data_IF_474317326302
#
_entry.id   IF_474317326302
#
_cell.length_a   1.000
_cell.length_b   1.000
_cell.length_c   1.000
_cell.angle_alpha   90.00
_cell.angle_beta   90.00
_cell.angle_gamma   90.00
#
_symmetry.space_group_name_H-M   'P 1'
#
loop_
_entity.id
_entity.type
_entity.pdbx_description
1 polymer ?
#
# COMPACT_ATOMS: atom_id res chain seq x y z
N UNK A 1 -6.36 -26.23 -3.98
CA UNK A 1 -5.09 -26.21 -3.49
C UNK A 1 -4.75 -26.05 -2.27
N UNK A 2 -4.00 -27.23 -1.71
CA UNK A 2 -4.08 -27.41 -0.06
C UNK A 2 -3.12 -26.47 0.51
N UNK A 3 -2.76 -25.98 1.65
CA UNK A 3 -1.82 -24.86 2.29
C UNK A 3 0.02 -25.35 2.09
N UNK A 4 -0.06 -26.88 2.15
CA UNK A 4 1.50 -27.35 1.49
C UNK A 4 1.44 -26.80 -0.08
N UNK A 5 1.15 -27.15 -0.82
CA UNK A 5 1.08 -27.00 -1.65
C UNK A 5 1.24 -25.63 -2.63
N UNK A 6 0.34 -24.46 -2.08
CA UNK A 6 0.62 -23.22 -1.99
C UNK A 6 2.01 -23.12 -1.83
N UNK A 7 2.61 -23.23 -0.25
CA UNK A 7 3.97 -23.64 -0.06
C UNK A 7 5.09 -23.33 -0.55
N UNK A 8 5.11 -24.56 -1.66
CA UNK A 8 5.91 -25.27 -1.83
C UNK A 8 5.63 -24.34 -3.77
N UNK A 9 4.86 -24.14 -3.52
CA UNK A 9 4.93 -22.86 -4.98
C UNK A 9 5.26 -21.76 -4.93
N UNK A 10 5.09 -21.17 -4.04
CA UNK A 10 5.68 -20.08 -3.63
C UNK A 10 7.14 -20.13 -3.24
N UNK A 11 7.71 -21.46 -2.99
CA UNK A 11 8.78 -21.22 -2.36
C UNK A 11 10.12 -21.77 -3.95
N UNK A 12 9.18 -22.78 -5.04
CA UNK A 12 10.05 -22.57 -5.98
C UNK A 12 9.78 -21.70 -6.62
N UNK A 13 8.75 -20.45 -6.89
CA UNK A 13 8.95 -19.42 -7.29
C UNK A 13 9.70 -18.59 -7.10
N UNK A 14 10.01 -18.58 -5.51
CA UNK A 14 10.90 -17.65 -5.26
C UNK A 14 12.47 -18.16 -5.09
N UNK A 15 12.66 -18.94 -5.17
CA UNK A 15 13.92 -19.63 -5.20
C UNK A 15 14.60 -19.40 -6.48
N UNK A 16 13.87 -18.96 -7.49
CA UNK A 16 14.35 -18.67 -9.19
C UNK A 16 14.16 -17.35 -9.41
N UNK A 17 14.15 -17.04 -8.16
CA UNK A 17 14.36 -14.45 -8.63
C UNK A 17 15.02 -14.36 -8.17
N UNK A 18 15.89 -13.46 -8.83
CA UNK A 18 17.15 -12.17 -8.29
C UNK A 18 16.40 -10.86 -7.63
N UNK A 19 17.21 -10.71 -6.77
CA UNK A 19 16.45 -9.77 -6.09
C UNK A 19 17.11 -8.18 -7.13
N UNK A 20 15.86 -7.56 -7.12
CA UNK A 20 15.55 -5.95 -8.33
C UNK A 20 16.75 -5.18 -7.71
N UNK A 21 17.06 -4.49 -9.27
CA UNK A 21 18.05 -3.62 -8.83
C UNK A 21 17.34 -1.86 -8.31
N UNK A 22 17.76 -1.21 -7.08
CA UNK A 22 17.65 0.36 -7.25
C UNK A 22 16.59 1.17 -8.69
N UNK A 23 17.33 0.93 -10.02
CA UNK A 23 16.96 1.17 -11.26
C UNK A 23 15.73 0.61 -12.02
N UNK A 24 15.58 -0.53 -11.33
CA UNK A 24 14.40 -1.11 -11.81
C UNK A 24 13.31 -0.45 -11.15
N UNK A 25 13.23 -0.27 -9.94
CA UNK A 25 11.52 0.53 -9.41
C UNK A 25 12.05 1.91 -10.09
N UNK A 26 13.30 2.77 -10.03
CA UNK A 26 12.91 4.10 -11.02
C UNK A 26 12.40 3.84 -12.52
N UNK A 27 12.41 2.71 -13.16
CA UNK A 27 12.01 2.70 -14.20
C UNK A 27 10.82 1.81 -14.03
N UNK A 28 10.03 1.58 -12.91
CA UNK A 28 8.47 0.99 -12.81
C UNK A 28 7.92 2.58 -12.48
N UNK A 29 8.66 3.22 -11.88
CA UNK A 29 7.79 4.68 -11.51
C UNK A 29 7.79 5.61 -13.06
N UNK A 30 9.23 5.36 -13.96
CA UNK A 30 8.85 5.71 -15.17
C UNK A 30 8.68 5.13 -16.10
N UNK A 31 8.44 4.16 -16.90
CA UNK A 31 7.85 3.15 -17.45
C UNK A 31 6.50 3.28 -17.06
N UNK A 32 5.91 3.70 -15.89
CA UNK A 32 4.56 3.97 -15.56
C UNK A 32 4.23 5.57 -15.85
N UNK A 33 5.13 6.21 -16.80
CA UNK A 33 5.14 7.48 -17.35
C UNK A 33 4.78 7.62 -18.64
N UNK A 34 4.82 6.33 -19.27
CA UNK A 34 3.96 5.96 -21.10
C UNK A 34 2.70 5.66 -20.97
N UNK A 35 2.16 4.28 -19.80
CA UNK A 35 0.95 3.71 -20.11
C UNK A 35 0.06 4.60 -19.44
N UNK A 36 0.05 5.61 -18.08
CA UNK A 36 -1.00 5.78 -16.99
C UNK A 36 -2.41 6.38 -18.12
N UNK A 37 -1.64 7.23 -18.85
CA UNK A 37 -2.60 7.86 -19.59
C UNK A 37 -4.31 7.05 -20.72
N UNK A 38 -3.53 5.84 -20.79
CA UNK A 38 -4.41 5.37 -21.41
C UNK A 38 -5.31 4.14 -20.99
N UNK A 39 -5.09 3.99 -19.01
CA UNK A 39 -5.76 3.73 -18.67
C UNK A 39 -6.36 4.58 -17.20
N UNK A 40 -6.04 6.11 -18.00
CA UNK A 40 -6.85 7.11 -17.08
C UNK A 40 -6.20 7.21 -15.84
N UNK A 41 -4.79 6.99 -15.22
CA UNK A 41 -4.27 7.65 -14.43
C UNK A 41 -3.37 9.06 -14.13
N UNK A 42 -3.40 9.17 -13.36
CA UNK A 42 -2.60 10.61 -12.93
C UNK A 42 -1.48 10.39 -11.77
N UNK A 43 0.08 11.18 -12.34
CA UNK A 43 0.90 11.00 -11.44
C UNK A 43 0.50 11.77 -9.91
N UNK A 44 1.09 10.97 -9.31
CA UNK A 44 1.20 11.65 -7.91
C UNK A 44 2.96 12.34 -8.00
N UNK A 45 2.78 13.27 -7.79
CA UNK A 45 4.54 14.24 -7.54
C UNK A 45 4.75 14.70 -6.47
N UNK A 46 6.27 14.13 -5.86
CA UNK A 46 6.71 14.78 -4.77
C UNK A 46 8.18 15.56 -5.31
N UNK A 47 8.02 17.19 -5.11
CA UNK A 47 9.01 17.66 -5.85
C UNK A 47 9.63 17.23 -7.26
N UNK A 48 10.30 16.80 -7.95
CA UNK A 48 10.70 16.08 -9.33
C UNK A 48 10.29 14.71 -9.66
N UNK A 49 10.28 14.24 -8.09
CA UNK A 49 9.77 12.65 -8.46
C UNK A 49 8.53 12.13 -8.33
N UNK A 50 8.50 10.94 -9.41
CA UNK A 50 6.72 10.60 -9.13
C UNK A 50 6.70 9.68 -7.59
N UNK A 51 6.01 9.97 -7.16
CA UNK A 51 5.38 8.92 -5.74
C UNK A 51 4.38 7.84 -5.48
N UNK A 52 3.56 8.16 -6.38
CA UNK A 52 2.48 7.16 -7.10
C UNK A 52 1.51 7.46 -8.20
N UNK A 53 0.38 6.71 -8.71
CA UNK A 53 -0.37 7.25 -9.36
C UNK A 53 -1.84 7.09 -8.60
N UNK A 54 -2.70 8.32 -9.33
CA UNK A 54 -3.66 8.02 -8.59
C UNK A 54 -4.88 8.33 -9.80
N UNK A 55 -6.17 7.85 -9.78
CA UNK A 55 -7.30 7.76 -10.59
C UNK A 55 -8.66 7.44 -9.82
N UNK A 56 -9.10 9.32 -10.05
CA UNK A 56 -10.63 9.53 -8.96
C UNK A 56 -10.45 9.24 -7.52
N UNK A 57 -11.08 8.32 -7.10
CA UNK A 57 -10.99 8.05 -5.73
C UNK A 57 -10.01 7.00 -4.89
N UNK A 58 -9.07 6.28 -6.27
CA UNK A 58 -7.99 5.32 -6.07
C UNK A 58 -6.83 6.03 -6.03
N UNK A 59 -5.37 5.36 -5.37
CA UNK A 59 -4.47 5.64 -5.65
C UNK A 59 -3.50 4.01 -5.31
N UNK A 60 -2.15 4.26 -6.15
CA UNK A 60 -1.23 3.38 -5.99
C UNK A 60 0.18 4.40 -5.64
N UNK A 61 0.91 3.73 -4.05
CA UNK A 61 1.38 4.39 -3.55
C UNK A 61 2.75 3.16 -3.88
N UNK A 62 4.27 3.76 -3.63
CA UNK A 62 5.31 2.86 -3.84
C UNK A 62 5.46 3.30 -2.35
N UNK A 63 5.63 1.67 -1.55
CA UNK A 63 6.32 1.76 -0.05
C UNK A 63 7.89 1.55 0.01
N UNK A 64 8.37 2.03 0.96
CA UNK A 64 9.76 1.70 1.56
C UNK A 64 10.24 -0.13 1.03
N UNK A 65 11.64 -0.12 0.04
CA UNK A 65 11.94 -1.38 -0.30
C UNK A 65 10.35 -1.77 -1.32
N UNK A 66 9.84 -1.26 -2.43
CA UNK A 66 9.63 -1.46 -3.75
C UNK A 66 8.55 -2.12 -3.30
N UNK A 67 7.77 -2.61 -1.78
CA UNK A 67 6.14 -2.76 -2.04
C UNK A 67 5.30 -1.45 -2.54
N UNK A 68 4.28 -2.49 -3.45
CA UNK A 68 3.21 -1.31 -3.93
C UNK A 68 1.80 -1.42 -2.87
N UNK A 69 0.85 -0.07 -2.63
CA UNK A 69 -0.21 -0.26 -2.05
C UNK A 69 -1.24 0.51 -3.22
N UNK A 70 -2.04 -0.30 -3.68
CA UNK A 70 -3.08 -0.40 -4.03
C UNK A 70 -4.02 0.43 -2.63
N UNK A 71 -4.51 1.35 -2.85
CA UNK A 71 -6.02 2.01 -2.07
C UNK A 71 -7.12 2.22 -3.10
N UNK A 72 -8.34 1.52 -2.55
CA UNK A 72 -9.72 1.16 -2.80
C UNK A 72 -10.56 2.68 -2.87
N UNK A 73 -11.26 3.54 -3.04
CA UNK A 73 -12.25 4.34 -2.95
C UNK A 73 -13.17 3.92 -1.79
N UNK A 74 -13.47 5.04 -1.09
CA UNK A 74 -15.13 4.75 -0.07
C UNK A 74 -15.85 4.29 -0.98
N UNK A 75 -16.39 3.29 -0.11
CA UNK A 75 -17.89 2.51 -0.62
C UNK A 75 -18.54 2.47 0.34
N UNK A 76 -20.11 2.96 0.18
CA UNK A 76 -20.88 3.36 1.33
C UNK A 76 -21.68 2.01 2.07
N UNK A 77 -21.60 1.04 1.91
CA UNK A 77 -22.10 -0.50 2.38
C UNK A 77 -20.69 -1.66 2.63
N UNK A 78 -20.47 -2.49 3.49
CA UNK A 78 -20.16 -3.45 3.16
C UNK A 78 -19.94 -4.57 2.30
N UNK A 79 -21.52 -4.65 1.87
CA UNK A 79 -21.79 -5.83 0.72
C UNK A 79 -21.11 -5.47 -0.59
N UNK A 80 -21.11 -3.81 -0.96
CA UNK A 80 -19.94 -3.09 -1.62
C UNK A 80 -19.04 -3.39 -2.17
N UNK A 81 -18.22 -3.97 -0.94
CA UNK A 81 -16.63 -4.58 -0.83
C UNK A 81 -16.75 -5.58 -1.30
N UNK A 82 -17.58 -6.57 -1.38
CA UNK A 82 -17.46 -7.78 -1.90
C UNK A 82 -16.59 -7.88 -3.39
N UNK A 83 -17.40 -7.14 -4.30
CA UNK A 83 -17.39 -6.63 -5.65
C UNK A 83 -16.17 -5.82 -5.58
N UNK A 84 -15.72 -4.59 -4.53
CA UNK A 84 -15.18 -3.72 -4.75
C UNK A 84 -13.54 -3.84 -4.86
N UNK A 85 -13.42 -4.88 -3.80
CA UNK A 85 -11.60 -4.78 -3.19
C UNK A 85 -11.39 -6.18 -4.14
N UNK A 86 -12.19 -7.22 -5.21
CA UNK A 86 -11.45 -7.51 -6.23
C UNK A 86 -11.47 -7.22 -7.32
N UNK A 87 -12.32 -6.09 -7.89
CA UNK A 87 -12.19 -5.15 -8.98
C UNK A 87 -10.95 -4.57 -8.85
N UNK A 88 -10.47 -3.83 -7.77
CA UNK A 88 -9.22 -2.67 -7.05
C UNK A 88 -8.30 -4.04 -7.58
N UNK A 89 -7.82 -5.00 -6.89
CA UNK A 89 -6.97 -5.93 -7.18
C UNK A 89 -6.73 -6.46 -8.51
N UNK A 90 -7.68 -6.57 -8.99
CA UNK A 90 -7.62 -6.73 -10.54
C UNK A 90 -6.98 -5.91 -11.32
N UNK A 91 -7.74 -4.84 -11.60
CA UNK A 91 -6.80 -3.23 -11.83
C UNK A 91 -5.73 -3.24 -11.60
N UNK A 92 -5.51 -2.95 -9.91
CA UNK A 92 -3.65 -3.23 -10.03
C UNK A 92 -2.86 -4.15 -10.48
N UNK A 93 -2.92 -5.82 -10.67
CA UNK A 93 -2.70 -7.03 -11.36
C UNK A 93 -2.64 -6.28 -12.77
N UNK A 94 -3.82 -5.83 -13.24
CA UNK A 94 -3.42 -5.25 -14.32
C UNK A 94 -2.14 -4.59 -15.09
N UNK A 95 -2.55 -3.68 -14.02
CA UNK A 95 -1.81 -2.23 -14.34
C UNK A 95 0.18 -2.50 -14.01
N UNK A 96 0.41 -3.75 -13.06
CA UNK A 96 1.04 -3.78 -12.43
C UNK A 96 2.26 -4.84 -13.91
N UNK A 97 1.10 -5.74 -14.64
CA UNK A 97 1.77 -6.75 -15.44
C UNK A 97 1.88 -5.50 -16.62
N UNK A 98 0.81 -4.72 -17.03
CA UNK A 98 1.76 -3.80 -18.14
C UNK A 98 3.12 -3.63 -18.36
N UNK A 99 2.99 -2.51 -16.93
CA UNK A 99 5.22 -2.07 -16.95
C UNK A 99 5.46 -3.45 -16.36
N UNK A 100 5.35 -4.35 -15.77
CA UNK A 100 6.89 -5.08 -15.07
C UNK A 100 6.90 -6.06 -16.06
N UNK A 101 5.96 -6.52 -17.26
CA UNK A 101 6.72 -7.06 -18.22
C UNK A 101 7.28 -6.58 -19.70
N UNK A 102 7.86 -5.44 -19.53
CA UNK A 102 8.45 -4.40 -20.30
C UNK A 102 9.64 -4.53 -19.33
N UNK A 103 9.95 -4.27 -18.13
CA UNK A 103 11.48 -4.44 -17.50
C UNK A 103 11.38 -5.72 -16.85
N UNK A 104 10.81 -6.86 -17.05
CA UNK A 104 11.17 -8.12 -16.13
C UNK A 104 11.30 -8.14 -14.95
N UNK A 105 10.04 -7.15 -14.30
CA UNK A 105 10.17 -7.50 -13.11
C UNK A 105 8.79 -8.19 -12.89
N UNK A 106 8.83 -9.16 -11.49
CA UNK A 106 7.50 -9.79 -11.21
C UNK A 106 7.28 -9.15 -9.51
N UNK A 107 5.79 -9.34 -9.33
CA UNK A 107 5.20 -9.32 -8.08
C UNK A 107 4.95 -10.81 -7.45
N UNK A 108 5.17 -10.63 -5.91
CA UNK A 108 4.24 -11.68 -5.24
C UNK A 108 3.25 -11.04 -4.23
N UNK A 109 2.65 -11.59 -4.25
CA UNK A 109 1.29 -11.14 -2.98
C UNK A 109 1.62 -12.26 -1.87
N UNK A 110 2.30 -11.68 -1.09
CA UNK A 110 2.67 -12.80 0.05
C UNK A 110 2.75 -12.03 1.49
N UNK A 111 2.21 -12.24 2.20
CA UNK A 111 2.45 -11.64 3.59
C UNK A 111 4.06 -11.10 4.34
N UNK A 112 4.45 -12.05 4.00
CA UNK A 112 5.97 -11.71 4.10
C UNK A 112 7.25 -12.15 3.21
N UNK A 113 8.11 -11.08 3.04
CA UNK A 113 9.25 -11.92 1.89
C UNK A 113 9.90 -13.11 2.47
N UNK A 114 10.16 -14.25 1.77
CA UNK A 114 10.28 -15.35 2.24
C UNK A 114 11.96 -15.92 1.49
N UNK A 115 12.07 -14.99 0.92
CA UNK A 115 13.76 -14.96 0.28
C UNK A 115 15.11 -14.37 0.97
N UNK A 116 14.44 -12.73 0.57
CA UNK A 116 15.26 -11.83 1.02
C UNK A 116 15.44 -11.16 2.89
N UNK A 117 16.90 -11.31 3.14
CA UNK A 117 17.11 -10.48 4.39
C UNK A 117 16.83 -8.67 4.22
N UNK A 118 16.84 -8.31 4.96
CA UNK A 118 16.82 -6.59 5.37
C UNK A 118 18.05 -6.04 3.99
N UNK A 119 19.26 -6.81 4.10
CA UNK A 119 20.78 -5.95 3.47
C UNK A 119 20.73 -6.51 1.74
N UNK A 120 19.51 -7.50 1.67
CA UNK A 120 19.96 -8.14 0.15
C UNK A 120 18.54 -7.19 -0.71
N UNK A 121 17.64 -6.44 0.08
CA UNK A 121 16.79 -5.36 -0.74
C UNK A 121 17.31 -3.79 -0.53
N UNK A 122 17.07 -3.40 -1.90
CA UNK A 122 17.83 -2.11 -1.65
C UNK A 122 16.62 -0.90 -1.26
N UNK A 123 17.32 -0.23 -0.68
CA UNK A 123 16.26 0.81 -0.55
C UNK A 123 15.50 2.16 -1.41
N UNK A 124 14.66 2.28 -1.60
CA UNK A 124 13.97 3.06 -2.24
C UNK A 124 13.76 4.82 -1.94
N UNK A 125 14.80 5.92 -2.25
CA UNK A 125 14.33 6.83 -1.59
C UNK A 125 13.61 7.26 -1.93
N UNK A 126 11.73 7.28 -1.37
CA UNK A 126 11.29 8.35 -1.21
C UNK A 126 12.20 9.82 -1.01
N UNK A 127 11.84 11.08 -1.63
CA UNK A 127 12.22 12.42 -1.68
C UNK A 127 12.37 12.69 -0.52
N UNK A 128 13.13 12.99 0.71
CA UNK A 128 12.49 14.08 1.58
C UNK A 128 13.10 15.97 0.97
N UNK A 129 12.06 16.19 0.19
CA UNK A 129 12.28 17.95 0.39
C UNK A 129 12.75 18.42 1.77
N UNK A 130 13.78 18.48 1.75
CA UNK A 130 14.99 19.62 3.18
C UNK A 130 13.94 20.50 3.64
N UNK A 131 13.67 20.47 5.11
CA UNK A 131 13.62 21.65 5.71
C UNK A 131 11.71 21.83 6.29
N UNK A 132 11.71 21.75 7.66
CA UNK A 132 10.74 22.88 8.38
C UNK A 132 9.19 23.63 7.52
N UNK A 133 8.65 22.99 8.21
CA UNK A 133 7.35 24.73 7.66
C UNK A 133 5.99 23.99 8.56
N UNK A 134 6.02 24.36 9.65
CA UNK A 134 4.53 24.26 10.60
C UNK A 134 3.22 24.69 9.81
N UNK A 135 2.55 23.85 9.30
CA UNK A 135 1.34 23.89 8.61
C UNK A 135 0.95 24.78 7.21
N UNK A 136 0.50 23.85 6.42
CA UNK A 136 0.14 23.98 5.29
C UNK A 136 -1.72 23.07 5.20
N UNK A 137 -2.85 23.42 5.03
CA UNK A 137 -3.60 23.03 5.11
C UNK A 137 -4.07 22.50 3.75
N UNK A 138 -4.34 21.26 3.28
CA UNK A 138 -5.52 20.42 2.12
C UNK A 138 -4.01 20.08 0.64
N UNK A 139 -4.42 19.04 0.45
CA UNK A 139 -4.32 18.63 -0.90
C UNK A 139 -2.74 17.59 -0.81
N UNK A 140 -3.18 16.01 -1.08
CA UNK A 140 -2.19 15.45 -0.71
C UNK A 140 -1.97 15.17 0.92
N UNK A 141 -2.69 14.85 1.99
CA UNK A 141 -2.77 13.63 3.67
C UNK A 141 -1.77 11.99 3.38
N UNK A 142 -2.51 11.20 2.26
CA UNK A 142 -1.85 10.34 2.07
C UNK A 142 -0.15 10.17 1.40
N UNK A 143 0.28 11.08 0.91
CA UNK A 143 1.50 10.84 0.39
C UNK A 143 2.40 11.35 1.33
N UNK A 144 2.44 12.83 1.55
CA UNK A 144 3.32 13.81 2.27
C UNK A 144 3.72 13.16 3.68
N UNK A 145 3.04 12.43 4.04
CA UNK A 145 3.09 12.21 5.68
C UNK A 145 4.13 10.43 5.84
N UNK A 146 4.49 9.74 4.50
CA UNK A 146 5.16 8.59 5.10
C UNK A 146 6.46 8.59 5.16
N UNK A 147 7.58 9.09 4.84
CA UNK A 147 8.90 9.81 4.68
C UNK A 147 9.05 9.79 5.86
N UNK A 148 9.17 11.34 6.11
CA UNK A 148 9.44 11.47 7.61
C UNK A 148 8.92 10.65 9.06
N UNK A 149 7.89 10.23 8.65
CA UNK A 149 7.31 9.25 9.37
C UNK A 149 8.39 7.78 9.48
N UNK A 150 8.80 7.39 7.96
CA UNK A 150 9.75 5.87 8.16
C UNK A 150 11.18 6.11 9.02
N UNK A 151 11.90 7.59 8.62
CA UNK A 151 12.96 7.50 9.12
C UNK A 151 12.52 7.83 10.70
N UNK A 152 11.65 9.05 11.35
CA UNK A 152 11.56 8.91 13.11
C UNK A 152 10.62 7.53 13.42
N UNK A 153 10.39 6.98 13.02
CA UNK A 153 9.71 5.47 13.29
C UNK A 153 11.18 4.68 13.30
N UNK A 154 11.57 4.97 12.47
CA UNK A 154 12.49 3.77 12.20
C UNK A 154 13.42 3.59 13.42
N UNK A 155 14.04 5.31 13.65
CA UNK A 155 14.83 5.04 14.87
C UNK A 155 14.07 4.38 16.17
N UNK A 156 12.77 4.91 16.57
CA UNK A 156 11.99 5.07 17.65
C UNK A 156 11.64 3.35 17.46
N UNK A 157 11.52 2.93 16.90
CA UNK A 157 10.83 1.19 16.27
C UNK A 157 12.16 0.41 16.93
N UNK A 158 13.34 0.54 16.31
CA UNK A 158 14.31 -0.03 16.79
C UNK A 158 14.61 -0.40 18.41
N UNK A 159 14.24 1.03 19.48
CA UNK A 159 14.25 1.16 20.23
C UNK A 159 12.75 0.24 21.06
N UNK A 160 11.99 -0.30 20.59
CA UNK A 160 10.84 -0.84 21.04
C UNK A 160 10.45 -2.00 20.77
N UNK A 161 11.61 -2.63 20.16
CA UNK A 161 11.84 -4.27 19.33
C UNK A 161 12.51 -4.61 18.54
N UNK A 162 12.58 -6.69 18.22
CA UNK A 162 14.08 -6.17 17.97
C UNK A 162 12.95 -6.93 16.35
N UNK A 163 11.59 -7.02 16.18
CA UNK A 163 10.96 -7.36 14.88
C UNK A 163 10.53 -6.28 14.15
N UNK A 164 10.47 -5.03 15.18
CA UNK A 164 9.53 -4.09 14.10
C UNK A 164 9.97 -3.21 12.87
N UNK A 165 11.24 -3.40 13.18
CA UNK A 165 12.03 -2.75 11.37
C UNK A 165 12.19 -3.40 10.62
N UNK A 166 12.48 -5.09 10.94
CA UNK A 166 13.32 -5.53 9.99
C UNK A 166 12.21 -6.51 8.95
N UNK A 167 11.58 -6.97 9.83
CA UNK A 167 9.88 -8.02 10.03
C UNK A 167 8.75 -6.98 9.46
N UNK A 168 8.46 -6.16 10.37
CA UNK A 168 7.21 -5.70 9.84
C UNK A 168 6.96 -4.56 8.99
N UNK A 169 8.05 -3.90 9.45
CA UNK A 169 8.22 -2.13 8.47
C UNK A 169 8.61 -2.71 6.94
N UNK A 170 9.64 -3.57 6.67
CA UNK A 170 10.32 -3.70 5.28
C UNK A 170 9.96 -4.94 4.84
N UNK A 171 9.45 -5.87 5.56
CA UNK A 171 9.04 -7.31 4.70
C UNK A 171 7.67 -8.29 4.98
N UNK A 172 7.03 -7.26 5.39
CA UNK A 172 5.23 -7.52 5.88
C UNK A 172 4.90 -6.72 4.43
N UNK A 173 3.88 -7.40 3.71
CA UNK A 173 2.94 -6.66 2.99
C UNK A 173 1.32 -7.38 4.25
N UNK A 174 0.60 -6.53 3.76
CA UNK A 174 -1.09 -6.48 4.27
C UNK A 174 -2.35 -6.33 3.15
N UNK A 175 -3.26 -6.63 3.64
CA UNK A 175 -4.80 -6.41 3.31
C UNK A 175 -5.52 -5.47 4.70
N UNK A 176 -5.26 -4.39 4.59
CA UNK A 176 -5.97 -3.64 5.14
C UNK A 176 -7.76 -3.04 4.47
N UNK A 177 -8.64 -2.88 5.30
CA UNK A 177 -9.92 -2.12 5.30
C UNK A 177 -10.11 -1.33 6.79
N UNK A 178 -10.68 -0.17 5.80
CA UNK A 178 -11.35 0.52 6.47
C UNK A 178 -12.33 0.56 7.09
N UNK A 179 -13.14 1.06 7.90
CA UNK A 179 -14.58 1.10 8.44
C UNK A 179 -14.76 2.44 9.33
N UNK A 180 -16.00 3.19 8.51
CA UNK A 180 -16.47 4.09 9.83
C UNK A 180 -17.42 3.66 10.31
N UNK A 181 -18.18 3.55 11.55
CA UNK A 181 -19.04 2.95 12.25
C UNK A 181 -19.93 4.62 12.54
N UNK A 182 -20.83 4.86 12.22
CA UNK A 182 -21.87 5.99 12.86
C UNK A 182 -23.07 5.19 13.84
N UNK A 183 -22.99 6.06 14.74
CA UNK A 183 -23.91 5.40 16.09
C UNK A 183 -24.95 6.29 15.57
N UNK A 184 -26.35 5.45 15.65
CA UNK A 184 -27.49 6.49 15.48
C UNK A 184 -27.98 6.16 16.88
N UNK A 185 -27.46 6.92 17.40
CA UNK A 185 -28.19 7.21 19.00
C UNK A 185 -30.10 7.38 18.62
N UNK A 186 -30.70 6.16 19.10
CA UNK A 186 -31.94 6.19 19.51
C UNK A 186 -31.46 6.39 20.84
N UNK A 187 -32.01 7.67 21.02
CA UNK A 187 -32.73 8.05 22.92
C UNK A 187 -33.20 7.12 22.99
N UNK A 188 -32.58 6.09 23.95
CA UNK A 188 -33.86 5.20 24.85
C UNK A 188 -35.20 5.98 25.32
N UNK A 189 -36.21 6.38 24.90
CA UNK A 189 -37.41 6.87 25.06
C UNK A 189 -37.27 6.39 26.53
N UNK A 190 -37.56 6.51 28.30
CA UNK A 190 -37.63 6.53 29.01
C UNK A 190 -38.66 5.30 29.16
N UNK A 191 -38.60 4.57 29.56
CA UNK A 191 -39.85 3.47 29.79
C UNK A 191 -41.09 3.68 30.17
N UNK A 192 -42.14 3.82 29.25
CA UNK A 192 -43.44 4.03 29.53
C UNK A 192 -44.14 3.77 30.78
N UNK A 193 -44.42 4.20 31.66
CA UNK A 193 -44.71 3.80 33.25
C UNK A 193 -46.31 3.19 32.16
N UNK A 194 -46.52 1.93 32.55
CA UNK A 194 -47.46 1.11 32.58
C UNK A 194 -48.60 0.91 33.26
N UNK A 195 -49.69 1.83 33.34
CA UNK A 195 -50.60 2.20 34.25
C UNK A 195 -51.50 1.00 34.36
N UNK A 196 -51.08 0.43 35.28
CA UNK A 196 -51.74 -0.76 35.99
C UNK A 196 -53.50 -0.14 36.37
N UNK A 197 -54.27 -1.22 35.05
CA UNK A 197 -55.72 -0.91 35.32
C UNK A 197 -55.83 -2.34 36.36
#
# INVERSE_FOLDING_TARGET
>A
MSHNEYAQNIRSLVSSLEPYVPSDMNRLLNCSMVLPRDFGWDKVMEGHNTVGLQQGNQSLALEPRGKLEPTGGPVHRMRSCIKHVPKLVLTFIRLVKAVAGEISIGFTGVGFEPKWGLHDMPIIPKVIPSIISPFRPCLSMYCKQFVDIYEISGDYIRNVGTHGLDDVMFRTCAVQVIASLSLSGGLLSPPKNRTRK
#
